data_IF_336960557162
#
_entry.id   IF_336960557162
#
_cell.length_a   1.000
_cell.length_b   1.000
_cell.length_c   1.000
_cell.angle_alpha   90.00
_cell.angle_beta   90.00
_cell.angle_gamma   90.00
#
_symmetry.space_group_name_H-M   'P 1'
#
loop_
_entity.id
_entity.type
_entity.pdbx_description
1 polymer ?
#
# COMPACT_ATOMS: atom_id res chain seq x y z
N UNK A 1 4.13 -22.92 -4.62
CA UNK A 1 3.79 -22.78 -5.44
C UNK A 1 2.62 -21.87 -4.73
N UNK A 2 2.50 -20.69 -5.90
CA UNK A 2 1.55 -19.77 -4.73
C UNK A 2 0.64 -20.11 -4.95
N UNK A 3 -0.38 -20.49 -3.41
CA UNK A 3 -1.86 -20.77 -3.36
C UNK A 3 -2.71 -19.89 -4.58
N UNK A 4 -3.72 -20.48 -5.21
CA UNK A 4 -4.80 -20.22 -6.10
C UNK A 4 -5.68 -19.19 -5.21
N UNK A 5 -5.53 -19.37 -4.32
CA UNK A 5 -6.40 -18.31 -2.88
C UNK A 5 -5.39 -16.66 -3.13
N UNK A 6 -4.24 -16.93 -2.99
CA UNK A 6 -3.85 -15.26 -2.90
C UNK A 6 -3.92 -14.90 -4.22
N UNK A 7 -3.58 -15.58 -5.62
CA UNK A 7 -3.53 -14.97 -6.45
C UNK A 7 -5.00 -13.93 -6.95
N UNK A 8 -6.28 -14.41 -6.42
CA UNK A 8 -7.39 -13.84 -6.42
C UNK A 8 -7.12 -13.29 -5.63
N UNK A 9 -7.23 -12.66 -4.05
CA UNK A 9 -7.30 -12.14 -3.32
C UNK A 9 -6.31 -11.08 -3.46
N UNK A 10 -5.11 -11.08 -3.89
CA UNK A 10 -3.83 -9.73 -4.71
C UNK A 10 -4.64 -8.94 -5.97
N UNK A 11 -5.30 -9.78 -6.58
CA UNK A 11 -6.13 -9.69 -7.84
C UNK A 11 -6.66 -7.98 -8.51
N UNK A 12 -7.60 -7.56 -7.19
CA UNK A 12 -8.02 -6.51 -6.77
C UNK A 12 -7.30 -5.67 -6.72
N UNK A 13 -5.99 -5.78 -5.40
CA UNK A 13 -5.59 -4.83 -5.15
C UNK A 13 -4.17 -4.17 -6.05
N UNK A 14 -4.02 -5.48 -7.13
CA UNK A 14 -2.96 -5.40 -8.45
C UNK A 14 -3.62 -4.08 -9.50
N UNK A 15 -4.89 -4.25 -9.28
CA UNK A 15 -5.73 -3.33 -10.56
C UNK A 15 -5.88 -1.65 -9.81
N UNK A 16 -5.91 -1.67 -8.57
CA UNK A 16 -6.04 -0.97 -7.77
C UNK A 16 -4.31 0.07 -7.51
N UNK A 17 -2.89 -0.73 -7.97
CA UNK A 17 -2.18 -0.37 -7.82
C UNK A 17 -1.66 0.08 -9.40
N UNK A 18 -2.40 -0.75 -10.27
CA UNK A 18 -2.48 -0.15 -11.90
C UNK A 18 -2.36 1.52 -11.94
N UNK A 19 -4.01 1.35 -11.47
CA UNK A 19 -4.50 2.71 -11.81
C UNK A 19 -4.00 3.82 -10.89
N UNK A 20 -3.38 3.47 -9.54
CA UNK A 20 -2.45 4.75 -8.77
C UNK A 20 -1.17 4.52 -9.62
N UNK A 21 -0.34 4.14 -10.19
CA UNK A 21 0.33 4.05 -11.53
C UNK A 21 0.13 5.15 -12.57
N UNK A 22 -0.85 5.10 -12.70
CA UNK A 22 -1.67 5.98 -13.94
C UNK A 22 -1.37 7.51 -13.55
N UNK A 23 -1.31 7.58 -11.92
CA UNK A 23 -1.69 9.22 -11.77
C UNK A 23 -0.57 9.44 -10.60
N UNK A 24 0.37 8.35 -10.44
CA UNK A 24 2.15 9.17 -9.25
C UNK A 24 3.06 7.88 -10.16
N UNK A 25 3.93 8.34 -9.84
CA UNK A 25 5.33 7.41 -9.92
C UNK A 25 6.03 7.41 -9.12
N UNK A 26 6.22 6.66 -8.40
CA UNK A 26 7.70 6.28 -7.19
C UNK A 26 8.74 6.35 -8.20
N UNK A 27 9.93 7.23 -7.14
CA UNK A 27 11.11 7.41 -7.68
C UNK A 27 12.01 7.80 -6.42
N UNK A 28 12.14 6.85 -5.85
CA UNK A 28 12.95 6.71 -4.99
C UNK A 28 12.20 6.91 -3.30
N UNK A 29 12.18 7.97 -2.47
CA UNK A 29 11.62 8.71 -1.83
C UNK A 29 10.83 9.82 -1.97
N UNK A 30 10.64 9.84 -3.57
CA UNK A 30 9.44 11.02 -3.84
C UNK A 30 8.38 10.11 -4.38
N UNK A 31 6.93 10.38 -4.50
CA UNK A 31 5.91 10.36 -4.75
C UNK A 31 6.15 11.57 -6.23
N UNK A 32 5.84 11.25 -7.49
CA UNK A 32 5.69 12.42 -8.31
C UNK A 32 4.00 12.27 -9.39
N UNK A 33 3.61 13.59 -9.36
CA UNK A 33 2.47 13.33 -10.69
C UNK A 33 2.46 13.22 -11.13
N UNK A 34 2.32 12.22 -12.29
CA UNK A 34 2.46 11.92 -13.75
C UNK A 34 2.31 13.20 -14.88
N UNK A 35 0.86 14.01 -14.48
CA UNK A 35 0.45 15.43 -15.22
C UNK A 35 1.10 16.64 -14.86
N UNK A 36 1.89 16.66 -13.73
CA UNK A 36 2.16 18.49 -13.76
C UNK A 36 4.00 18.27 -12.81
N UNK A 37 4.66 16.60 -13.25
CA UNK A 37 6.01 16.15 -12.80
C UNK A 37 6.34 16.44 -11.12
N UNK A 38 5.48 17.62 -10.16
CA UNK A 38 6.10 17.89 -8.96
C UNK A 38 5.73 16.61 -8.01
N UNK A 39 7.15 16.74 -7.25
CA UNK A 39 7.26 15.56 -6.66
C UNK A 39 7.06 16.03 -5.11
N UNK A 40 6.88 15.20 -4.38
CA UNK A 40 6.68 15.26 -2.64
C UNK A 40 7.47 13.91 -2.31
N UNK A 41 8.22 14.18 -1.08
CA UNK A 41 9.21 13.56 -0.10
C UNK A 41 8.42 12.82 0.62
N UNK A 42 8.59 11.62 1.02
CA UNK A 42 7.43 10.58 2.08
C UNK A 42 7.65 11.62 3.47
N UNK A 43 8.57 11.89 4.27
CA UNK A 43 8.25 12.58 5.04
C UNK A 43 7.31 13.58 5.51
N UNK A 44 6.59 14.14 4.06
CA UNK A 44 5.43 15.32 4.09
C UNK A 44 4.07 14.35 3.53
N UNK A 45 4.25 12.77 3.60
CA UNK A 45 3.22 12.30 3.57
C UNK A 45 1.69 12.18 4.23
N UNK A 46 1.67 13.26 5.36
CA UNK A 46 0.46 13.77 5.90
C UNK A 46 -0.01 15.08 4.97
N UNK A 47 0.59 15.36 4.12
CA UNK A 47 0.79 16.89 3.95
C UNK A 47 -0.19 16.68 2.48
N UNK A 48 -1.41 17.64 2.40
CA UNK A 48 -1.90 17.70 0.67
C UNK A 48 -0.74 17.76 -0.04
N UNK A 49 -0.56 17.10 -1.56
CA UNK A 49 0.56 17.30 -2.56
C UNK A 49 0.41 18.50 -2.96
N UNK A 50 1.59 18.75 -3.23
CA UNK A 50 1.99 20.34 -3.63
C UNK A 50 2.03 20.53 -5.17
N UNK A 51 0.36 20.09 -5.88
CA UNK A 51 0.68 20.57 -7.58
C UNK A 51 0.64 21.55 -8.22
N UNK A 52 1.47 22.00 -8.86
CA UNK A 52 1.44 23.31 -10.02
C UNK A 52 -0.06 23.57 -10.13
N UNK A 53 0.28 25.06 -10.10
CA UNK A 53 -1.28 25.29 -10.51
C UNK A 53 -1.72 25.06 -11.48
N UNK A 54 -0.99 24.73 -12.83
CA UNK A 54 -0.95 24.09 -13.92
C UNK A 54 -1.46 22.79 -14.54
N UNK A 55 -1.52 22.27 -13.42
CA UNK A 55 -1.93 20.95 -13.34
C UNK A 55 -3.61 20.44 -13.77
N UNK A 56 -3.75 20.04 -14.48
CA UNK A 56 -4.92 19.73 -15.62
C UNK A 56 -4.81 18.51 -15.36
N UNK A 57 -5.04 17.32 -14.22
CA UNK A 57 -5.38 15.60 -14.58
C UNK A 57 -7.00 15.48 -14.87
N UNK A 58 -6.89 14.69 -15.84
CA UNK A 58 -7.85 13.81 -16.78
C UNK A 58 -9.12 13.39 -15.87
N UNK A 59 -8.41 13.51 -14.09
CA UNK A 59 -9.45 12.56 -13.22
C UNK A 59 -9.51 13.14 -11.91
N UNK A 60 -10.02 13.04 -10.70
CA UNK A 60 -9.67 13.40 -9.27
C UNK A 60 -8.41 12.82 -8.85
N UNK A 61 -7.28 13.07 -8.16
CA UNK A 61 -6.16 13.01 -8.32
C UNK A 61 -6.53 12.83 -6.22
N UNK A 62 -5.96 11.97 -5.87
CA UNK A 62 -6.08 11.87 -3.77
C UNK A 62 -4.84 13.22 -3.21
N UNK A 63 -5.74 13.89 -2.46
CA UNK A 63 -5.02 15.04 -1.93
C UNK A 63 -3.91 14.14 -1.13
N UNK A 64 -3.96 13.24 -0.26
CA UNK A 64 -2.20 12.22 0.08
C UNK A 64 -2.07 11.36 -0.81
N UNK A 65 -1.19 11.11 -1.75
CA UNK A 65 -1.25 9.98 -2.26
C UNK A 65 -0.09 9.18 -1.49
N UNK A 66 0.48 9.25 -0.92
CA UNK A 66 1.65 8.48 0.09
C UNK A 66 0.63 7.44 1.12
N UNK A 67 -0.45 8.24 1.50
CA UNK A 67 -1.75 7.44 2.14
C UNK A 67 -2.36 6.47 1.44
N UNK A 68 -2.30 7.13 0.23
CA UNK A 68 -3.05 5.55 -0.68
C UNK A 68 -2.16 4.86 -0.90
N UNK A 69 -1.22 5.17 -1.34
CA UNK A 69 -0.31 4.22 -1.66
C UNK A 69 0.27 3.02 0.08
N UNK A 70 0.13 4.05 1.20
CA UNK A 70 0.68 2.76 1.75
C UNK A 70 -0.61 2.03 2.29
N UNK A 71 -1.62 2.28 2.14
CA UNK A 71 -3.03 2.02 2.18
C UNK A 71 -2.66 0.60 1.63
N UNK A 72 -2.47 0.27 0.21
CA UNK A 72 -2.46 -0.61 -0.64
C UNK A 72 -1.18 -1.59 -0.69
N UNK A 73 -0.21 -0.97 -0.01
CA UNK A 73 1.06 -1.63 0.00
C UNK A 73 0.89 -2.44 1.70
N UNK A 74 0.14 -1.65 2.60
CA UNK A 74 0.14 -2.50 3.48
C UNK A 74 -1.06 -3.93 3.52
N UNK A 75 -2.01 -3.68 2.48
CA UNK A 75 -2.91 -4.92 2.47
C UNK A 75 -2.32 -6.10 1.88
N UNK A 76 -1.53 -5.58 1.31
CA UNK A 76 -0.65 -6.84 0.64
C UNK A 76 0.32 -7.27 1.17
N UNK A 77 1.15 -6.54 1.88
CA UNK A 77 2.23 -7.19 2.88
C UNK A 77 1.02 -8.19 4.12
N UNK A 78 -0.24 -7.34 4.59
CA UNK A 78 -0.96 -8.42 5.11
C UNK A 78 -1.53 -9.63 4.80
N UNK A 79 -1.49 -9.59 3.29
CA UNK A 79 -2.06 -10.99 2.49
C UNK A 79 -0.59 -12.20 2.41
N UNK A 80 0.76 -11.74 2.18
CA UNK A 80 1.64 -11.99 1.99
C UNK A 80 2.04 -12.24 3.23
N UNK A 81 1.99 -11.84 4.48
CA UNK A 81 2.55 -12.63 6.02
C UNK A 81 1.94 -13.82 6.00
N UNK A 82 3.10 -14.88 6.42
CA UNK A 82 2.42 -15.98 7.03
C UNK A 82 1.29 -16.00 7.73
N UNK A 83 0.45 -17.13 7.43
CA UNK A 83 -0.56 -17.22 8.53
C UNK A 83 -0.11 -18.03 9.58
N UNK A 84 0.45 -17.69 11.02
CA UNK A 84 0.79 -17.74 12.06
C UNK A 84 0.19 -18.67 12.72
N UNK A 85 -0.79 -20.04 11.73
CA UNK A 85 -1.18 -21.42 12.50
C UNK A 85 -0.02 -22.19 13.09
N UNK A 86 -0.07 -21.90 14.17
CA UNK A 86 0.82 -23.06 14.83
C UNK A 86 2.05 -22.78 15.72
N UNK A 87 2.04 -21.87 16.58
CA UNK A 87 2.83 -21.80 18.29
C UNK A 87 1.84 -22.37 19.31
N UNK A 88 1.76 -23.96 19.16
CA UNK A 88 1.49 -24.53 20.49
C UNK A 88 1.90 -23.56 21.80
N UNK A 89 0.64 -23.52 22.53
CA UNK A 89 0.21 -23.10 24.08
C UNK A 89 -0.22 -24.69 24.39
N UNK A 90 0.54 -25.38 24.75
CA UNK A 90 0.06 -26.56 25.57
C UNK A 90 0.46 -26.65 26.69
N UNK A 91 -0.27 -25.65 27.80
CA UNK A 91 -0.22 -25.53 28.79
C UNK A 91 -0.30 -26.82 29.69
N UNK A 92 0.97 -27.52 29.62
CA UNK A 92 1.47 -28.87 30.36
C UNK A 92 1.62 -28.27 31.59
N UNK A 93 1.26 -28.54 32.93
CA UNK A 93 2.11 -28.08 34.36
C UNK A 93 1.05 -27.54 35.19
N UNK A 94 0.06 -28.66 35.69
CA UNK A 94 -0.65 -28.78 37.03
C UNK A 94 -0.38 -29.92 37.97
N UNK A 95 0.47 -30.52 38.53
CA UNK A 95 0.53 -30.98 39.66
C UNK A 95 1.17 -30.13 40.43
N UNK A 96 1.14 -30.83 42.05
CA UNK A 96 0.66 -30.11 43.41
C UNK A 96 -0.93 -29.43 43.60
N UNK A 97 -2.00 -30.25 44.42
CA UNK A 97 -1.79 -30.51 45.66
C UNK A 97 -2.72 -31.75 46.02
#
# INVERSE_FOLDING_TARGET
MSDRKYIEATSAINGDLCDFSNRWTLDGDYLRCRFCNRAQITNYMDSPFPHAGSCKPTRVLEPQPWRTFLALTTELARLAAPQADGLGGKGGGNGVQ
#
